data_IF_820817491129
#
_entry.id   IF_820817491129
#
_cell.length_a   1.000
_cell.length_b   1.000
_cell.length_c   1.000
_cell.angle_alpha   90.00
_cell.angle_beta   90.00
_cell.angle_gamma   90.00
#
_symmetry.space_group_name_H-M   'P 1'
#
loop_
_entity.id
_entity.type
_entity.pdbx_description
1 polymer ?
#
# COMPACT_ATOMS: atom_id res chain seq x y z
N UNK A 1 3.24 -26.71 -64.24
CA UNK A 1 1.85 -26.07 -63.38
C UNK A 1 2.35 -25.43 -62.34
N UNK A 2 1.53 -23.99 -62.02
CA UNK A 2 1.97 -23.52 -61.07
C UNK A 2 1.20 -24.09 -59.69
N UNK A 3 1.01 -23.59 -58.75
CA UNK A 3 0.96 -22.06 -58.27
C UNK A 3 2.31 -21.62 -57.19
N UNK A 4 2.50 -20.67 -56.69
CA UNK A 4 1.60 -18.93 -57.07
C UNK A 4 2.20 -18.37 -55.60
N UNK A 5 2.73 -17.22 -55.89
CA UNK A 5 3.33 -16.08 -54.62
C UNK A 5 2.13 -15.90 -53.69
N UNK A 6 2.65 -15.25 -52.48
CA UNK A 6 2.58 -14.85 -51.68
C UNK A 6 3.49 -14.52 -50.64
N UNK A 7 4.13 -13.16 -50.64
CA UNK A 7 4.09 -11.93 -50.31
C UNK A 7 3.83 -11.39 -49.02
N UNK A 8 5.32 -11.39 -48.85
CA UNK A 8 6.01 -10.18 -47.33
C UNK A 8 5.24 -9.06 -47.47
N UNK A 9 4.04 -9.13 -46.28
CA UNK A 9 3.32 -7.79 -46.34
C UNK A 9 3.92 -7.11 -45.64
N UNK A 10 4.97 -5.69 -46.06
CA UNK A 10 5.65 -5.14 -44.62
C UNK A 10 4.20 -4.25 -44.06
N UNK A 11 4.49 -4.55 -42.59
CA UNK A 11 2.87 -4.41 -41.61
C UNK A 11 3.38 -2.23 -42.23
N UNK A 12 2.57 -2.23 -42.01
CA UNK A 12 2.12 -0.25 -41.58
C UNK A 12 2.79 0.29 -39.91
N UNK A 13 3.84 0.55 -39.80
CA UNK A 13 3.89 1.60 -38.65
C UNK A 13 3.37 2.68 -38.77
N UNK A 14 2.15 2.54 -38.12
CA UNK A 14 1.62 4.06 -38.34
C UNK A 14 0.60 4.00 -36.99
N UNK A 15 1.16 4.87 -36.26
CA UNK A 15 0.11 5.76 -35.12
C UNK A 15 -1.06 5.17 -34.63
N UNK A 16 -0.68 5.06 -33.46
CA UNK A 16 -1.81 4.41 -32.38
C UNK A 16 -1.25 4.81 -30.12
N UNK A 17 -1.13 6.21 -30.02
CA UNK A 17 -0.53 6.37 -29.13
C UNK A 17 -1.78 6.52 -28.11
N UNK A 18 -2.11 5.07 -27.74
CA UNK A 18 -3.38 4.79 -26.48
C UNK A 18 -2.59 5.37 -25.67
N UNK A 19 -3.20 6.59 -25.41
CA UNK A 19 -2.86 7.14 -23.79
C UNK A 19 -3.63 6.06 -22.90
N UNK A 20 -2.63 5.63 -21.75
CA UNK A 20 -3.14 4.67 -20.70
C UNK A 20 -3.77 5.91 -19.98
N UNK A 21 -5.22 5.24 -20.20
CA UNK A 21 -6.54 5.67 -19.33
C UNK A 21 -6.49 5.49 -17.76
N UNK A 22 -5.80 5.62 -16.99
CA UNK A 22 -5.14 6.04 -15.22
C UNK A 22 -7.35 5.27 -15.66
N UNK A 23 -7.53 4.40 -14.81
CA UNK A 23 -8.70 3.81 -13.98
C UNK A 23 -9.35 4.95 -12.76
N UNK A 24 -9.92 5.30 -12.90
CA UNK A 24 -10.92 5.86 -12.07
C UNK A 24 -10.27 6.44 -10.39
N UNK A 25 -9.81 7.95 -10.22
CA UNK A 25 -9.04 7.88 -9.10
C UNK A 25 -9.93 8.07 -8.20
N UNK A 26 -9.96 7.03 -7.01
CA UNK A 26 -10.51 7.20 -5.83
C UNK A 26 -10.55 8.26 -5.40
N UNK A 27 -11.98 8.72 -5.41
CA UNK A 27 -11.67 9.75 -4.95
C UNK A 27 -11.14 10.91 -3.30
N UNK A 28 -9.99 11.12 -3.32
CA UNK A 28 -9.66 11.53 -1.31
C UNK A 28 -10.68 12.01 -0.89
N UNK A 29 -11.22 11.68 -0.07
CA UNK A 29 -11.93 12.50 1.09
C UNK A 29 -11.89 13.45 1.77
N UNK A 30 -12.91 14.65 1.30
CA UNK A 30 -12.94 16.01 1.49
C UNK A 30 -12.47 16.37 3.34
N UNK A 31 -11.88 17.09 3.17
CA UNK A 31 -10.91 17.42 4.25
C UNK A 31 -11.99 18.34 5.67
N UNK A 32 -12.30 18.14 6.53
CA UNK A 32 -13.10 19.20 7.45
C UNK A 32 -13.03 20.58 7.33
N UNK A 33 -14.29 21.16 7.01
CA UNK A 33 -13.78 22.54 6.69
C UNK A 33 -13.18 23.61 7.90
N UNK A 34 -12.70 24.68 7.41
CA UNK A 34 -11.97 25.70 8.03
C UNK A 34 -12.14 26.99 8.46
N UNK A 35 -12.34 27.41 9.36
CA UNK A 35 -12.80 28.81 10.06
C UNK A 35 -11.92 29.83 9.64
N UNK A 36 -12.30 31.21 9.08
CA UNK A 36 -11.25 31.66 8.29
C UNK A 36 -10.41 32.57 9.81
N UNK A 37 -9.26 32.92 9.75
CA UNK A 37 -8.00 33.66 10.16
C UNK A 37 -6.65 33.95 9.93
N UNK A 38 -6.59 35.25 9.53
CA UNK A 38 -5.69 35.46 8.81
C UNK A 38 -4.31 35.50 9.59
N UNK A 39 -3.15 35.19 8.92
CA UNK A 39 -1.45 35.32 9.95
C UNK A 39 -0.77 33.93 8.92
N UNK A 40 0.46 34.61 8.24
CA UNK A 40 0.99 33.89 7.46
C UNK A 40 2.56 33.23 8.22
N UNK A 41 1.78 32.33 9.33
CA UNK A 41 2.46 31.18 9.84
C UNK A 41 2.74 30.19 8.96
N UNK A 42 4.07 29.96 8.31
CA UNK A 42 4.25 28.40 7.64
C UNK A 42 3.91 27.27 8.52
N UNK A 43 2.26 26.74 8.75
CA UNK A 43 2.19 25.62 9.72
C UNK A 43 3.00 24.49 9.66
N UNK A 44 4.04 24.65 10.74
CA UNK A 44 4.84 23.25 11.00
C UNK A 44 3.66 22.19 10.52
N UNK A 45 3.65 21.60 9.40
CA UNK A 45 3.37 20.16 9.40
C UNK A 45 3.33 19.06 10.51
N UNK A 46 2.10 18.80 11.36
CA UNK A 46 2.87 17.71 12.51
C UNK A 46 3.13 16.53 11.27
N UNK A 47 4.19 15.66 12.37
CA UNK A 47 4.64 14.97 11.97
C UNK A 47 3.53 13.61 11.42
N UNK A 48 3.69 13.29 10.21
CA UNK A 48 2.49 12.19 9.59
C UNK A 48 3.14 10.48 10.59
N UNK A 49 1.95 10.04 10.79
CA UNK A 49 1.20 9.15 11.28
C UNK A 49 1.27 8.12 10.88
N UNK A 50 2.04 7.02 10.41
CA UNK A 50 1.59 5.95 9.46
C UNK A 50 1.40 4.74 10.64
N UNK A 51 0.63 3.84 10.14
CA UNK A 51 -0.08 2.92 10.56
C UNK A 51 0.26 1.34 9.84
N UNK A 52 1.78 0.72 10.76
CA UNK A 52 1.93 -0.37 9.82
C UNK A 52 0.84 -2.07 10.19
N UNK A 53 0.05 -2.39 9.86
CA UNK A 53 -1.32 -3.25 10.01
C UNK A 53 -0.58 -4.78 9.26
N UNK A 54 -0.49 -5.97 10.44
CA UNK A 54 0.49 -7.13 9.80
C UNK A 54 -0.62 -8.12 10.06
N UNK A 55 -1.29 -9.26 8.78
CA UNK A 55 -1.81 -10.27 9.04
C UNK A 55 -1.34 -11.42 9.86
N UNK A 56 -2.36 -12.63 9.55
CA UNK A 56 -1.86 -13.94 10.54
C UNK A 56 -0.32 -14.56 10.39
N UNK A 57 -0.32 -15.02 10.70
CA UNK A 57 0.98 -16.07 10.60
C UNK A 57 2.57 -15.31 10.42
N UNK A 58 2.16 -13.79 10.41
CA UNK A 58 3.74 -12.71 10.19
C UNK A 58 4.38 -12.69 11.39
N UNK A 59 3.74 -12.80 12.51
CA UNK A 59 4.47 -13.56 13.96
C UNK A 59 5.25 -14.16 14.06
N UNK A 60 5.36 -15.39 13.36
CA UNK A 60 6.80 -15.97 13.22
C UNK A 60 7.44 -15.74 12.09
N UNK A 61 7.57 -15.24 11.19
CA UNK A 61 8.64 -14.60 10.26
C UNK A 61 10.26 -14.96 11.32
N UNK A 62 10.72 -15.60 10.55
CA UNK A 62 12.27 -15.45 10.83
C UNK A 62 12.68 -17.17 11.66
N UNK A 63 11.20 -17.63 12.53
CA UNK A 63 11.22 -18.97 13.57
C UNK A 63 11.13 -20.08 12.68
N UNK A 64 10.34 -19.99 11.34
CA UNK A 64 10.44 -21.16 10.46
C UNK A 64 12.02 -21.27 9.34
N UNK A 65 12.35 -22.30 9.61
CA UNK A 65 13.65 -22.98 8.44
C UNK A 65 14.39 -21.77 8.09
N UNK A 66 15.33 -21.04 9.25
CA UNK A 66 15.73 -19.70 8.52
C UNK A 66 16.81 -19.98 7.59
N UNK A 67 17.33 -21.19 6.70
CA UNK A 67 17.92 -21.54 6.13
C UNK A 67 16.98 -21.51 4.60
N UNK A 68 15.73 -21.52 4.85
CA UNK A 68 14.74 -21.50 3.77
C UNK A 68 14.10 -20.28 3.69
N UNK A 69 13.35 -19.46 4.71
CA UNK A 69 12.75 -18.36 4.71
C UNK A 69 13.65 -17.33 4.80
N UNK A 70 14.68 -17.39 5.27
CA UNK A 70 15.53 -16.16 6.10
C UNK A 70 15.30 -15.62 6.79
N UNK A 71 16.53 -15.10 7.50
CA UNK A 71 16.92 -14.75 8.64
C UNK A 71 15.76 -13.52 9.11
N UNK A 72 15.18 -12.79 8.74
CA UNK A 72 14.20 -11.72 9.01
C UNK A 72 13.31 -11.32 9.26
N UNK A 73 13.08 -11.28 10.71
CA UNK A 73 12.16 -11.32 11.56
C UNK A 73 11.22 -9.63 11.25
N UNK A 74 9.90 -9.75 12.09
CA UNK A 74 9.51 -9.00 11.75
C UNK A 74 9.83 -7.64 12.43
N UNK A 75 10.23 -7.96 14.05
CA UNK A 75 11.31 -7.22 14.56
C UNK A 75 11.99 -6.70 13.67
N UNK A 76 12.84 -7.06 13.24
CA UNK A 76 14.17 -6.53 12.27
C UNK A 76 13.43 -5.79 11.10
N UNK A 77 11.93 -5.93 10.47
CA UNK A 77 11.67 -5.19 9.84
C UNK A 77 10.95 -3.65 10.05
N UNK A 78 10.53 -3.94 11.41
CA UNK A 78 10.57 -2.46 12.05
C UNK A 78 11.10 -1.78 12.64
N UNK A 79 12.11 -2.19 12.91
CA UNK A 79 13.29 -1.49 13.14
C UNK A 79 13.77 -0.88 11.81
N UNK A 80 14.04 -1.37 10.87
CA UNK A 80 13.95 -1.07 9.26
C UNK A 80 13.25 0.56 9.04
N UNK A 81 11.81 0.05 9.11
CA UNK A 81 10.91 0.93 8.97
C UNK A 81 11.06 2.09 10.19
N UNK A 82 11.06 2.32 11.22
CA UNK A 82 11.56 3.44 12.06
C UNK A 82 12.92 4.26 11.84
N UNK A 83 13.54 3.35 11.47
CA UNK A 83 14.81 4.17 10.98
C UNK A 83 14.35 5.17 9.64
N UNK A 84 13.93 4.30 8.63
CA UNK A 84 13.61 5.42 7.61
C UNK A 84 12.74 6.34 8.13
N UNK A 85 11.38 6.21 8.76
CA UNK A 85 10.61 6.85 9.36
C UNK A 85 11.15 8.14 10.03
N UNK A 86 12.28 7.79 10.78
CA UNK A 86 13.13 9.04 11.64
C UNK A 86 13.39 9.85 10.46
N UNK A 87 14.27 9.15 9.30
CA UNK A 87 14.64 10.53 8.15
C UNK A 87 13.81 10.89 7.35
N UNK A 88 12.45 10.64 7.38
CA UNK A 88 11.43 11.06 6.78
C UNK A 88 10.50 12.51 7.37
N UNK A 89 10.93 12.32 8.70
CA UNK A 89 9.86 13.24 9.62
C UNK A 89 8.83 12.35 10.16
N UNK A 90 8.58 11.08 10.18
CA UNK A 90 7.25 10.72 10.38
C UNK A 90 7.50 9.55 11.85
N UNK A 91 6.49 9.29 11.94
CA UNK A 91 6.34 8.54 13.01
C UNK A 91 5.52 7.24 12.69
N UNK A 92 5.92 6.07 13.38
CA UNK A 92 5.15 4.97 12.90
C UNK A 92 4.38 4.09 14.22
N UNK A 93 3.60 3.11 13.61
CA UNK A 93 3.09 2.46 14.60
C UNK A 93 3.19 0.92 13.90
N UNK A 94 3.22 -0.35 15.09
CA UNK A 94 3.40 -1.23 14.36
C UNK A 94 2.25 -2.35 15.06
N UNK A 95 1.36 -2.87 14.32
CA UNK A 95 0.07 -3.98 14.67
C UNK A 95 0.54 -5.00 14.31
N UNK A 96 0.36 -6.34 14.62
CA UNK A 96 0.26 -7.68 14.32
C UNK A 96 -1.30 -8.39 14.86
N UNK A 97 -1.99 -9.16 14.38
CA UNK A 97 -2.88 -10.17 14.66
C UNK A 97 -2.95 -11.16 13.62
N UNK A 98 -3.04 -12.52 14.71
CA UNK A 98 -3.69 -13.66 13.83
C UNK A 98 -5.11 -13.08 13.27
N UNK A 99 -5.97 -12.53 14.40
CA UNK A 99 -6.83 -12.62 14.50
C UNK A 99 -7.73 -11.30 13.67
N UNK A 100 -8.54 -12.00 12.78
CA UNK A 100 -9.54 -10.71 11.71
C UNK A 100 -10.29 -9.66 12.51
N UNK A 101 -10.98 -9.74 13.68
CA UNK A 101 -11.87 -9.16 14.04
C UNK A 101 -10.84 -7.98 14.77
N UNK A 102 -9.83 -7.74 15.24
CA UNK A 102 -8.65 -7.30 15.53
C UNK A 102 -8.39 -6.77 14.77
N UNK A 103 -7.83 -7.21 13.64
CA UNK A 103 -7.55 -6.28 12.68
C UNK A 103 -8.57 -5.29 12.73
N UNK A 104 -9.55 -5.80 12.38
CA UNK A 104 -10.99 -4.71 11.45
C UNK A 104 -11.05 -3.76 12.41
N UNK A 105 -10.77 -3.89 14.32
CA UNK A 105 -10.91 -2.97 15.16
C UNK A 105 -9.53 -1.79 14.98
N UNK A 106 -8.51 -2.29 14.98
CA UNK A 106 -7.49 -1.81 14.76
C UNK A 106 -7.54 -0.27 13.75
N UNK A 107 -8.09 -1.17 12.23
CA UNK A 107 -7.90 -0.12 11.38
C UNK A 107 -9.30 0.77 11.47
N UNK A 108 -10.58 0.74 12.02
CA UNK A 108 -11.43 1.48 12.13
C UNK A 108 -11.00 2.55 13.12
N UNK A 109 -10.02 2.49 14.10
CA UNK A 109 -8.71 3.21 14.97
C UNK A 109 -8.28 4.18 14.09
N UNK A 110 -7.80 3.62 13.09
CA UNK A 110 -6.93 4.40 12.07
C UNK A 110 -7.29 5.91 11.83
N UNK A 111 -9.14 6.00 11.76
CA UNK A 111 -9.26 7.00 11.31
C UNK A 111 -9.28 8.01 12.41
N UNK A 112 -8.73 9.30 12.18
CA UNK A 112 -8.73 10.12 12.90
C UNK A 112 -7.65 9.82 13.89
N UNK A 113 -6.64 9.25 13.82
CA UNK A 113 -5.67 8.96 14.45
C UNK A 113 -4.09 8.99 13.31
N UNK A 114 -4.54 8.32 12.70
CA UNK A 114 -3.40 8.03 11.44
C UNK A 114 -3.64 8.96 10.52
N UNK A 115 -2.34 9.38 9.40
CA UNK A 115 -2.23 9.79 8.73
C UNK A 115 -2.46 8.89 6.74
N UNK A 116 -1.41 8.09 7.51
CA UNK A 116 -1.77 6.90 6.22
C UNK A 116 -1.63 5.20 6.94
N UNK A 117 -1.68 4.20 5.90
CA UNK A 117 -2.10 2.71 6.36
C UNK A 117 -0.92 1.86 5.64
N UNK A 118 -0.33 0.97 5.98
CA UNK A 118 0.58 0.34 5.26
C UNK A 118 -0.16 -1.11 6.04
N UNK A 119 -0.93 -2.16 4.95
CA UNK A 119 -1.18 -3.28 5.51
C UNK A 119 -1.03 -4.14 4.68
N UNK A 120 -0.37 -5.81 5.21
CA UNK A 120 0.12 -6.83 4.68
C UNK A 120 -1.00 -7.79 5.67
N UNK A 121 -2.36 -8.31 4.90
CA UNK A 121 -3.27 -8.56 5.30
C UNK A 121 -3.28 -10.32 5.63
N UNK A 122 -1.68 -10.70 5.05
CA UNK A 122 -1.09 -12.18 5.08
C UNK A 122 -2.24 -13.07 3.94
N UNK A 123 -2.80 -14.06 4.84
CA UNK A 123 -4.12 -14.76 4.46
C UNK A 123 -5.41 -14.14 4.33
N UNK A 124 -5.85 -13.36 4.90
CA UNK A 124 -6.87 -12.40 4.56
C UNK A 124 -7.16 -11.90 3.61
N UNK A 125 -6.24 -11.54 2.96
CA UNK A 125 -6.26 -10.89 1.37
C UNK A 125 -6.98 -11.56 0.24
N UNK A 126 -7.02 -12.39 0.56
CA UNK A 126 -7.77 -13.58 -0.22
C UNK A 126 -9.23 -13.82 0.11
N UNK A 127 -9.76 -13.14 1.20
CA UNK A 127 -10.99 -13.83 1.96
C UNK A 127 -11.68 -12.89 2.81
N UNK A 128 -11.22 -12.00 3.20
CA UNK A 128 -11.84 -11.06 4.27
C UNK A 128 -12.35 -9.51 3.57
N UNK A 129 -13.91 -9.89 3.29
CA UNK A 129 -14.48 -8.29 2.95
C UNK A 129 -14.55 -8.02 4.67
N UNK A 130 -14.61 -8.10 5.56
CA UNK A 130 -14.27 -7.26 6.66
C UNK A 130 -13.39 -6.31 6.58
N UNK A 131 -11.92 -6.73 6.69
CA UNK A 131 -11.04 -6.12 6.61
C UNK A 131 -10.74 -5.21 5.17
N UNK A 132 -11.57 -5.44 4.18
CA UNK A 132 -11.81 -4.79 2.82
C UNK A 132 -12.80 -3.40 3.46
N UNK A 133 -13.64 -3.96 3.74
CA UNK A 133 -14.94 -2.68 4.38
C UNK A 133 -14.31 -1.65 5.85
N UNK A 134 -13.40 -1.87 6.70
CA UNK A 134 -12.61 -1.48 7.62
C UNK A 134 -11.69 -0.39 7.13
N UNK A 135 -11.03 -0.85 5.68
CA UNK A 135 -9.79 0.18 4.87
C UNK A 135 -11.07 1.07 4.46
N UNK A 136 -11.98 0.87 3.86
CA UNK A 136 -12.76 2.27 3.39
C UNK A 136 -13.16 2.89 4.52
N UNK A 137 -13.62 2.68 5.92
CA UNK A 137 -14.22 3.44 7.19
C UNK A 137 -13.45 4.19 7.17
N UNK A 138 -11.58 3.50 7.32
CA UNK A 138 -10.86 3.94 7.91
C UNK A 138 -10.01 5.52 7.39
N UNK A 139 -10.62 5.23 5.98
CA UNK A 139 -10.44 6.96 5.41
C UNK A 139 -9.40 7.79 4.83
N UNK A 140 -7.74 6.85 5.46
CA UNK A 140 -7.20 7.48 5.05
C UNK A 140 -6.26 6.41 3.79
N UNK A 141 -5.60 7.27 3.30
CA UNK A 141 -4.59 6.15 1.97
C UNK A 141 -3.66 4.97 2.42
N UNK A 142 -3.61 3.84 2.35
CA UNK A 142 -3.86 3.22 2.57
C UNK A 142 -2.83 2.26 1.36
N UNK A 143 -1.75 1.64 1.38
CA UNK A 143 -0.96 1.22 0.78
C UNK A 143 -0.80 -0.83 0.93
N UNK A 144 -1.23 -1.63 0.01
CA UNK A 144 -1.45 -3.28 -0.05
C UNK A 144 0.17 -3.46 -0.09
N UNK A 145 0.81 -4.81 0.66
CA UNK A 145 2.01 -4.83 1.24
C UNK A 145 2.19 -6.62 1.03
N UNK A 146 3.10 -7.48 0.39
CA UNK A 146 3.18 -8.48 0.07
C UNK A 146 4.89 -9.03 0.00
N UNK A 147 5.00 -9.76 1.33
CA UNK A 147 6.79 -9.92 0.91
C UNK A 147 6.87 -11.21 0.04
N UNK A 148 5.96 -11.80 -0.87
CA UNK A 148 6.37 -12.55 -1.63
C UNK A 148 5.20 -11.69 -2.76
N UNK A 149 5.99 -12.27 -4.01
CA UNK A 149 4.83 -12.13 -5.21
C UNK A 149 3.48 -13.05 -5.14
N UNK A 150 2.24 -12.60 -4.66
CA UNK A 150 1.33 -13.47 -4.94
C UNK A 150 0.92 -14.12 -6.35
N UNK A 151 0.87 -12.98 -7.26
CA UNK A 151 1.02 -13.92 -8.51
C UNK A 151 1.72 -14.54 -9.19
N UNK A 152 3.21 -15.00 -8.77
CA UNK A 152 3.41 -16.08 -8.87
C UNK A 152 3.15 -17.40 -8.11
N UNK A 153 2.05 -17.80 -7.43
CA UNK A 153 1.61 -18.76 -6.40
C UNK A 153 0.47 -18.85 -6.92
N UNK A 154 -0.21 -20.20 -6.22
CA UNK A 154 -1.26 -20.84 -6.62
C UNK A 154 -2.94 -19.65 -7.14
N UNK A 155 -3.51 -20.15 -7.40
CA UNK A 155 -4.70 -19.45 -7.99
C UNK A 155 -5.55 -18.20 -7.09
N UNK A 156 -5.83 -18.79 -5.91
CA UNK A 156 -6.43 -18.50 -5.06
C UNK A 156 -5.46 -17.55 -4.55
N UNK A 157 -4.31 -17.17 -4.11
CA UNK A 157 -3.48 -16.09 -4.02
C UNK A 157 -3.45 -14.91 -5.16
N UNK A 158 -3.85 -15.31 -6.06
CA UNK A 158 -3.72 -13.98 -7.03
C UNK A 158 -4.98 -12.73 -6.66
N UNK A 159 -5.98 -12.97 -6.30
CA UNK A 159 -7.14 -12.38 -6.21
C UNK A 159 -6.91 -11.58 -4.77
N UNK A 160 -6.89 -10.50 -4.76
CA UNK A 160 -6.65 -9.60 -3.55
C UNK A 160 -7.68 -8.71 -3.01
N UNK A 161 -8.81 -8.82 -1.90
CA UNK A 161 -9.81 -8.50 -2.18
C UNK A 161 -9.96 -7.20 -1.69
N UNK A 162 -8.55 -6.65 -1.31
CA UNK A 162 -8.54 -5.12 -0.68
C UNK A 162 -7.82 -3.95 -1.93
N UNK A 163 -7.74 -5.15 -2.83
CA UNK A 163 -6.55 -4.66 -4.34
C UNK A 163 -6.90 -2.95 -4.72
N UNK A 164 -8.91 -2.53 -4.78
CA UNK A 164 -9.52 -1.74 -5.16
C UNK A 164 -9.71 -0.86 -4.16
N UNK A 165 -9.63 -0.80 -2.92
CA UNK A 165 -9.66 0.50 -1.81
C UNK A 165 -8.29 0.98 -1.41
N UNK A 166 -6.97 0.34 -1.83
CA UNK A 166 -5.68 0.97 -1.31
C UNK A 166 -5.35 1.80 -3.04
N UNK A 167 -4.61 2.73 -2.70
CA UNK A 167 -3.68 3.44 -3.01
C UNK A 167 -2.91 2.62 -4.43
N UNK A 168 -2.80 1.82 -3.59
CA UNK A 168 -1.62 0.79 -4.84
C UNK A 168 -0.53 -0.27 -3.55
N UNK A 169 -0.15 -1.16 -4.29
CA UNK A 169 0.12 -2.95 -3.83
C UNK A 169 1.36 -3.12 -4.16
N UNK A 170 2.59 -3.37 -3.32
CA UNK A 170 3.78 -3.63 -2.80
C UNK A 170 3.92 -5.09 -3.02
N UNK A 171 4.59 -5.56 -3.67
CA UNK A 171 4.69 -7.70 -3.46
C UNK A 171 5.81 -7.65 -3.99
N UNK A 172 6.46 -9.00 -3.31
CA UNK A 172 7.54 -9.75 -3.80
C UNK A 172 8.80 -8.81 -3.37
N UNK A 173 8.98 -7.65 -2.61
CA UNK A 173 10.52 -7.22 -1.99
C UNK A 173 10.77 -7.87 -0.83
N UNK A 174 10.39 -8.36 -0.40
CA UNK A 174 10.59 -9.16 1.27
C UNK A 174 10.38 -8.20 1.93
N UNK A 175 10.81 -7.93 3.80
CA UNK A 175 11.14 -6.66 4.02
C UNK A 175 11.24 -5.39 3.58
N UNK A 176 12.01 -5.45 2.46
CA UNK A 176 12.57 -3.77 2.18
C UNK A 176 11.53 -3.47 1.70
N UNK A 177 9.96 -3.97 0.91
CA UNK A 177 8.89 -3.34 0.69
C UNK A 177 8.29 -2.54 1.85
N UNK A 178 8.38 -3.32 2.91
CA UNK A 178 7.95 -2.30 4.02
C UNK A 178 8.11 -0.63 3.79
N UNK A 179 9.69 -0.79 3.98
CA UNK A 179 10.69 0.61 3.68
C UNK A 179 9.89 1.67 1.87
N UNK A 180 9.95 0.60 1.29
CA UNK A 180 9.35 0.97 -0.33
C UNK A 180 7.66 2.08 0.15
N UNK A 181 6.65 1.11 0.97
CA UNK A 181 5.79 1.57 1.27
C UNK A 181 5.34 2.66 2.08
N UNK A 182 6.22 2.63 2.68
CA UNK A 182 6.58 4.12 4.02
C UNK A 182 7.04 5.04 2.74
N UNK A 183 7.75 5.06 1.91
CA UNK A 183 8.40 5.86 1.16
C UNK A 183 7.22 6.09 0.20
N UNK A 184 6.40 5.31 -0.29
CA UNK A 184 5.54 5.97 -0.98
C UNK A 184 4.47 6.62 -0.62
N UNK A 185 3.97 6.02 0.61
CA UNK A 185 3.14 6.91 1.67
C UNK A 185 3.32 8.23 1.41
N UNK A 186 4.62 8.27 2.11
CA UNK A 186 5.13 9.84 2.61
C UNK A 186 4.66 10.25 1.44
N UNK A 187 5.58 10.30 0.37
CA UNK A 187 5.58 10.96 -0.74
C UNK A 187 4.21 11.53 -1.27
N UNK A 188 3.08 10.85 -1.08
CA UNK A 188 1.59 11.22 -1.54
C UNK A 188 0.92 11.91 -0.54
N UNK A 189 1.40 12.01 0.83
CA UNK A 189 0.87 12.90 1.68
C UNK A 189 1.29 14.29 1.65
N UNK A 190 3.10 14.24 0.84
CA UNK A 190 3.77 15.66 0.74
C UNK A 190 3.14 16.09 -0.76
N UNK A 191 2.17 15.05 -1.51
CA UNK A 191 1.69 16.30 -2.69
C UNK A 191 0.18 16.12 -2.36
N UNK A 192 0.09 15.81 -1.25
CA UNK A 192 -1.86 16.07 -1.18
C UNK A 192 -1.81 17.47 -0.26
N UNK A 193 -0.77 17.16 0.95
CA UNK A 193 -1.27 19.30 1.17
C UNK A 193 -0.08 20.09 0.81
N UNK A 194 0.52 19.61 -0.22
CA UNK A 194 1.27 20.82 -1.21
C UNK A 194 -0.10 21.54 -2.22
N UNK A 195 -0.64 20.45 -2.56
CA UNK A 195 -2.12 20.74 -2.87
C UNK A 195 -3.00 21.47 -2.23
N UNK A 196 -3.24 21.62 -0.95
CA UNK A 196 -4.27 21.98 -0.08
C UNK A 196 -3.66 23.40 0.55
N UNK A 197 -1.93 23.87 -0.23
CA UNK A 197 -1.46 24.81 0.18
C UNK A 197 -1.18 25.59 -1.34
N UNK A 198 -1.38 25.31 -1.61
CA UNK A 198 -1.65 26.35 -3.23
C UNK A 198 -3.44 26.72 -3.15
#
# INVERSE_FOLDING_TARGET
>A
MGPGAQGVGRLPLSAGRRAWSCPRQVPLPASPGRATGKGDAVKRRARPRILFVNGPNLNVLGKREPEVYGRMTLDGIRREVERAARREGAAVEFYQSNHEGEIVGRLQEARGNFDGLVINPGGYTHSSVAIRDALIYAGVPAVELHLSNPARREPFRRTSLVEDVVVGRIAGFGGYGYVLALSALLNLLREAGGLAAR
#
